data_IF_320844264976
#
_entry.id   IF_320844264976
#
_cell.length_a   1.000
_cell.length_b   1.000
_cell.length_c   1.000
_cell.angle_alpha   90.00
_cell.angle_beta   90.00
_cell.angle_gamma   90.00
#
_symmetry.space_group_name_H-M   'P 1'
#
loop_
_entity.id
_entity.type
_entity.pdbx_description
1 polymer ?
#
# COMPACT_ATOMS: atom_id res chain seq x y z
N UNK A 1 10.50 -11.22 11.01
CA UNK A 1 9.08 -11.27 10.80
C UNK A 1 8.28 -10.44 11.31
N UNK A 2 7.14 -10.27 11.39
CA UNK A 2 6.46 -8.99 11.41
C UNK A 2 5.13 -9.24 11.91
N UNK A 3 4.04 -8.02 12.19
CA UNK A 3 2.86 -7.79 12.75
C UNK A 3 2.48 -7.72 11.27
N UNK A 4 0.85 -8.26 11.37
CA UNK A 4 0.35 -8.28 9.82
C UNK A 4 -1.11 -8.00 10.74
N UNK A 5 -2.11 -7.08 10.49
CA UNK A 5 -3.45 -6.68 10.84
C UNK A 5 -4.43 -7.01 9.41
N UNK A 6 -4.73 -7.88 9.64
CA UNK A 6 -6.21 -7.66 8.46
C UNK A 6 -7.57 -7.59 8.57
N UNK A 7 -7.97 -6.46 8.28
CA UNK A 7 -9.42 -5.86 8.05
C UNK A 7 -10.58 -6.11 7.21
N UNK A 8 -11.56 -6.37 7.89
CA UNK A 8 -12.92 -6.50 6.35
C UNK A 8 -13.42 -5.28 6.45
N UNK A 9 -13.78 -4.76 5.64
CA UNK A 9 -14.86 -3.73 5.24
C UNK A 9 -15.88 -3.78 4.62
N UNK A 10 -16.88 -2.96 4.83
CA UNK A 10 -18.44 -3.15 4.72
C UNK A 10 -18.50 -3.57 2.81
N UNK A 11 -17.70 -3.00 2.35
CA UNK A 11 -18.06 -2.65 0.98
C UNK A 11 -16.81 -2.90 0.28
N UNK A 12 -16.65 -3.09 -1.13
CA UNK A 12 -15.42 -2.54 -1.93
C UNK A 12 -15.17 -1.26 -1.68
N UNK A 13 -16.00 -0.34 -1.71
CA UNK A 13 -15.70 1.25 -1.63
C UNK A 13 -15.11 1.48 -0.54
N UNK A 14 -15.88 0.94 0.59
CA UNK A 14 -14.59 1.42 2.33
C UNK A 14 -13.21 0.31 2.11
N UNK A 15 -13.57 -0.57 1.32
CA UNK A 15 -11.95 -1.70 1.81
C UNK A 15 -11.11 -0.65 0.76
N UNK A 16 -11.39 0.28 -0.36
CA UNK A 16 -10.26 1.00 -1.05
C UNK A 16 -10.09 2.19 -0.51
N UNK A 17 -11.10 2.97 -0.09
CA UNK A 17 -11.10 3.89 0.66
C UNK A 17 -9.73 3.81 2.29
N UNK A 18 -10.43 2.70 2.36
CA UNK A 18 -8.88 2.20 3.56
C UNK A 18 -7.77 2.02 3.42
N UNK A 19 -7.63 1.40 2.35
CA UNK A 19 -6.59 0.90 1.40
C UNK A 19 -5.81 2.19 1.65
N UNK A 20 -5.88 3.20 0.72
CA UNK A 20 -5.47 4.45 0.34
C UNK A 20 -4.97 5.40 1.62
N UNK A 21 -6.00 5.08 2.25
CA UNK A 21 -5.49 6.27 3.39
C UNK A 21 -4.67 5.44 4.66
N UNK A 22 -4.86 4.20 4.96
CA UNK A 22 -4.12 3.26 5.28
C UNK A 22 -2.13 3.46 4.85
N UNK A 23 -2.22 3.51 3.37
CA UNK A 23 -1.02 3.17 2.86
C UNK A 23 -0.02 4.50 3.40
N UNK A 24 -0.28 5.30 2.97
CA UNK A 24 0.09 6.75 3.97
C UNK A 24 0.67 6.94 5.24
N UNK A 25 -0.45 6.19 6.01
CA UNK A 25 0.11 5.66 7.75
C UNK A 25 1.57 4.73 7.62
N UNK A 26 1.27 3.61 6.71
CA UNK A 26 2.59 2.49 6.70
C UNK A 26 3.84 3.66 7.33
N UNK A 27 4.55 4.17 6.47
CA UNK A 27 6.30 4.48 6.64
C UNK A 27 5.88 5.11 8.22
N UNK A 28 4.96 5.70 8.69
CA UNK A 28 4.82 6.31 10.08
C UNK A 28 4.78 5.09 11.30
N UNK A 29 3.49 4.16 10.86
CA UNK A 29 3.90 3.31 11.87
C UNK A 29 5.28 2.09 11.92
N UNK A 30 5.86 2.26 10.22
CA UNK A 30 6.94 1.45 10.36
C UNK A 30 7.99 1.92 11.45
N UNK A 31 8.08 3.38 11.33
CA UNK A 31 9.28 4.03 12.12
C UNK A 31 9.35 3.43 13.52
N UNK A 32 7.75 4.32 13.84
CA UNK A 32 7.38 3.85 15.39
C UNK A 32 7.14 1.91 15.78
N UNK A 33 7.47 1.09 15.14
CA UNK A 33 7.57 -0.11 15.37
C UNK A 33 8.97 -0.69 15.28
N UNK A 34 10.13 0.34 14.60
CA UNK A 34 11.46 -0.57 14.25
C UNK A 34 12.09 -1.15 15.80
N UNK A 35 12.13 -2.86 14.86
CA UNK A 35 12.71 -3.64 16.11
C UNK A 35 13.97 -4.46 14.86
N UNK A 36 14.44 -4.39 14.65
CA UNK A 36 15.41 -4.66 13.17
C UNK A 36 16.51 -3.99 13.28
N UNK A 37 17.84 -3.87 14.06
CA UNK A 37 18.59 -2.65 13.82
C UNK A 37 19.97 -3.60 13.75
N UNK A 38 20.13 -5.17 13.81
CA UNK A 38 20.89 -5.97 13.41
C UNK A 38 20.77 -6.85 12.88
N UNK A 39 22.16 -6.79 11.86
CA UNK A 39 21.97 -8.03 10.41
C UNK A 39 23.41 -8.91 10.48
N UNK A 40 23.27 -10.18 10.59
CA UNK A 40 24.43 -11.25 10.41
C UNK A 40 25.52 -11.40 11.39
N UNK A 41 25.05 -10.34 12.66
CA UNK A 41 25.74 -10.56 13.79
C UNK A 41 26.50 -8.92 13.86
N UNK A 42 25.71 -7.99 13.06
CA UNK A 42 26.33 -6.33 12.69
C UNK A 42 25.37 -5.73 13.14
N UNK A 43 25.50 -4.05 14.00
CA UNK A 43 25.05 -3.21 14.16
C UNK A 43 24.66 -2.54 12.67
N UNK A 44 23.76 -2.26 12.06
CA UNK A 44 23.05 -1.71 11.07
C UNK A 44 22.83 -0.20 11.31
N UNK A 45 22.79 0.70 9.97
CA UNK A 45 22.43 2.27 10.12
C UNK A 45 21.03 2.16 9.76
N UNK A 46 20.41 1.03 9.76
CA UNK A 46 18.43 1.27 9.32
C UNK A 46 18.39 0.08 10.97
N UNK A 47 17.01 0.74 11.10
CA UNK A 47 16.36 0.21 12.60
C UNK A 47 14.95 -0.96 11.92
N UNK A 48 14.82 -0.81 10.64
CA UNK A 48 13.60 -1.70 10.16
C UNK A 48 14.07 -2.83 9.21
N UNK A 49 13.16 -4.14 8.89
CA UNK A 49 13.31 -4.96 8.22
C UNK A 49 13.37 -4.95 6.56
N UNK A 50 12.52 -3.75 6.44
CA UNK A 50 11.33 -3.70 5.12
C UNK A 50 12.24 -3.93 4.01
N UNK A 51 13.57 -2.88 3.48
CA UNK A 51 14.80 -3.06 2.82
C UNK A 51 15.29 -4.21 2.45
N UNK A 52 15.79 -4.99 3.76
CA UNK A 52 16.11 -6.58 3.50
C UNK A 52 15.23 -7.47 3.20
N UNK A 53 14.39 -7.51 3.80
CA UNK A 53 13.27 -8.25 2.70
C UNK A 53 12.76 -8.16 1.25
N UNK A 54 12.81 -6.56 1.22
CA UNK A 54 12.69 -6.19 -0.25
C UNK A 54 13.92 -7.01 -1.31
N UNK A 55 14.88 -6.60 -1.34
CA UNK A 55 16.04 -6.91 -1.78
C UNK A 55 15.98 -8.66 -1.73
N UNK A 56 15.47 -9.30 -0.41
CA UNK A 56 15.52 -10.64 -0.39
C UNK A 56 15.14 -11.81 -1.43
N UNK A 57 13.71 -11.37 -1.82
CA UNK A 57 13.01 -11.73 -2.82
C UNK A 57 12.68 -11.01 -4.01
N UNK A 58 13.56 -9.74 -4.72
CA UNK A 58 14.01 -8.90 -6.13
C UNK A 58 13.79 -10.28 -7.36
N UNK A 59 13.46 -10.48 -7.77
CA UNK A 59 13.73 -11.61 -8.77
C UNK A 59 13.54 -10.94 -9.95
N UNK A 60 13.86 -9.42 -10.27
CA UNK A 60 13.91 -8.61 -11.10
C UNK A 60 15.57 -8.86 -11.67
N UNK A 61 15.17 -8.97 -13.54
CA UNK A 61 16.59 -9.05 -13.88
C UNK A 61 17.35 -8.25 -14.36
N UNK A 62 18.35 -8.40 -15.08
CA UNK A 62 19.08 -6.50 -15.32
C UNK A 62 18.24 -6.08 -15.91
N UNK A 63 17.67 -6.58 -17.43
CA UNK A 63 17.00 -5.61 -18.13
C UNK A 63 15.37 -4.79 -17.36
N UNK A 64 15.23 -5.83 -16.47
CA UNK A 64 13.62 -5.98 -16.08
C UNK A 64 14.44 -4.16 -15.12
N UNK A 65 15.56 -4.28 -14.23
CA UNK A 65 15.98 -3.07 -13.32
C UNK A 65 16.29 -2.50 -14.53
N UNK A 66 16.08 -1.85 -15.83
CA UNK A 66 17.16 -1.21 -16.78
C UNK A 66 18.33 -0.76 -16.58
N UNK A 67 19.31 -1.59 -16.26
CA UNK A 67 21.17 -1.60 -15.72
C UNK A 67 21.41 -2.43 -17.37
N UNK A 68 20.29 -2.89 -18.13
CA UNK A 68 20.14 -3.38 -19.70
C UNK A 68 19.38 -3.14 -20.45
N UNK A 69 19.52 -3.04 -21.74
CA UNK A 69 18.39 -2.92 -22.80
C UNK A 69 17.37 -4.07 -22.81
N UNK A 70 16.04 -3.88 -22.85
CA UNK A 70 15.12 -5.00 -22.71
C UNK A 70 15.41 -5.90 -23.88
N UNK A 71 15.54 -7.36 -23.94
CA UNK A 71 15.45 -8.16 -25.24
C UNK A 71 14.82 -9.08 -24.85
N UNK A 72 15.01 -10.02 -23.69
CA UNK A 72 14.12 -11.26 -23.58
C UNK A 72 12.98 -10.44 -22.33
N UNK A 73 13.19 -9.65 -21.47
CA UNK A 73 11.91 -9.35 -20.70
C UNK A 73 11.19 -8.43 -21.57
N UNK A 74 9.96 -8.41 -21.03
CA UNK A 74 9.10 -7.77 -22.15
C UNK A 74 8.43 -6.28 -21.21
N UNK A 75 9.09 -5.60 -19.81
CA UNK A 75 8.66 -4.66 -19.01
C UNK A 75 10.20 -4.27 -18.27
N UNK A 76 10.04 -2.95 -18.25
CA UNK A 76 11.03 -2.41 -17.01
C UNK A 76 10.37 -1.93 -15.71
N UNK A 77 11.05 -2.41 -14.76
CA UNK A 77 9.84 -2.84 -13.27
C UNK A 77 10.83 -1.61 -12.32
N UNK A 78 10.49 -0.65 -11.83
CA UNK A 78 10.91 -0.21 -10.66
C UNK A 78 11.01 -0.77 -9.36
N UNK A 79 10.09 -1.25 -8.93
CA UNK A 79 10.46 -1.50 -7.48
C UNK A 79 10.50 -2.95 -7.30
N UNK A 80 11.03 -3.88 -6.16
CA UNK A 80 10.63 -5.49 -6.11
C UNK A 80 9.43 -6.13 -5.69
N UNK A 81 9.13 -6.94 -6.23
CA UNK A 81 7.76 -7.05 -6.14
C UNK A 81 7.06 -7.47 -4.57
N UNK A 82 8.30 -7.16 -3.62
CA UNK A 82 7.99 -6.83 -2.74
C UNK A 82 8.53 -5.02 -2.42
N UNK A 83 7.64 -4.69 -1.93
CA UNK A 83 7.80 -2.92 -1.73
C UNK A 83 6.63 -2.34 -1.10
N UNK A 84 6.83 -0.87 -0.88
CA UNK A 84 5.32 -0.07 -1.31
C UNK A 84 4.44 -0.35 -1.79
N UNK A 85 3.53 0.66 -1.67
CA UNK A 85 1.98 -0.32 -3.00
C UNK A 85 2.40 0.95 -4.00
N UNK A 86 1.95 0.55 -5.51
CA UNK A 86 2.14 1.54 -6.47
C UNK A 86 1.26 2.09 -7.28
N UNK A 87 0.10 1.92 -6.49
CA UNK A 87 -1.29 2.89 -7.01
C UNK A 87 -2.44 2.69 -5.69
N UNK A 88 -2.64 3.88 -5.89
CA UNK A 88 -3.88 4.35 -4.91
C UNK A 88 -5.40 4.12 -5.90
N UNK A 89 -6.32 3.51 -5.05
CA UNK A 89 -7.28 2.58 -5.63
C UNK A 89 -8.96 3.26 -5.53
N UNK A 90 -9.03 3.97 -5.00
CA UNK A 90 -10.19 5.32 -4.28
C UNK A 90 -10.39 6.39 -5.86
N UNK A 91 -11.51 6.89 -6.30
CA UNK A 91 -11.45 8.11 -7.01
C UNK A 91 -10.51 9.03 -6.60
N UNK A 92 -10.34 9.41 -4.90
CA UNK A 92 -9.95 10.48 -4.31
C UNK A 92 -8.22 10.59 -4.23
N UNK A 93 -7.70 9.17 -4.51
CA UNK A 93 -6.66 8.94 -4.77
C UNK A 93 -6.06 9.13 -6.36
N UNK A 94 -6.69 8.90 -7.09
CA UNK A 94 -6.34 9.30 -8.35
C UNK A 94 -5.18 9.87 -8.76
N UNK A 95 -5.83 11.45 -8.42
CA UNK A 95 -5.05 12.38 -8.65
C UNK A 95 -3.16 12.60 -7.61
N UNK A 96 -3.42 11.48 -6.60
CA UNK A 96 -1.87 11.28 -5.84
C UNK A 96 -0.93 10.08 -6.58
N UNK A 97 -1.66 9.56 -7.84
CA UNK A 97 -0.82 8.48 -8.13
C UNK A 97 0.01 9.18 -9.42
N UNK A 98 1.09 9.58 -9.06
CA UNK A 98 2.18 10.45 -9.96
C UNK A 98 3.54 9.74 -9.82
N UNK A 99 3.41 8.60 -9.60
CA UNK A 99 4.66 7.94 -9.82
C UNK A 99 3.92 6.61 -11.67
N UNK A 100 5.45 6.82 -11.74
CA UNK A 100 5.10 5.69 -13.23
C UNK A 100 4.77 4.27 -12.67
N UNK A 101 3.64 3.83 -13.09
CA UNK A 101 3.03 2.27 -12.76
C UNK A 101 3.30 1.86 -14.08
N UNK A 102 4.27 0.76 -14.26
CA UNK A 102 4.18 -0.12 -15.77
C UNK A 102 2.83 -1.18 -15.29
N UNK A 103 1.74 -1.89 -16.22
CA UNK A 103 0.85 -2.76 -16.59
C UNK A 103 0.98 -3.48 -17.61
N UNK A 104 0.83 -4.35 -17.53
CA UNK A 104 0.09 -5.22 -18.78
C UNK A 104 -1.10 -5.35 -19.65
N UNK A 105 -0.88 -4.28 -20.44
CA UNK A 105 -1.83 -3.56 -21.20
C UNK A 105 -3.08 -4.17 -21.80
N UNK A 106 -2.22 -5.17 -22.00
CA UNK A 106 -3.47 -6.80 -22.16
C UNK A 106 -4.37 -7.58 -21.22
N UNK A 107 -4.08 -7.43 -19.81
CA UNK A 107 -4.82 -7.72 -18.82
C UNK A 107 -5.87 -6.35 -18.76
N UNK A 108 -4.67 -5.40 -18.76
CA UNK A 108 -5.76 -4.35 -18.55
C UNK A 108 -6.89 -4.17 -19.24
N UNK A 109 -6.86 -4.41 -20.69
CA UNK A 109 -7.68 -4.02 -21.31
C UNK A 109 -9.09 -5.57 -21.44
N UNK A 110 -8.60 -6.28 -21.25
CA UNK A 110 -9.56 -7.43 -20.41
C UNK A 110 -10.16 -7.10 -19.43
N UNK A 111 -9.52 -6.79 -18.03
CA UNK A 111 -10.45 -5.93 -16.88
C UNK A 111 -11.39 -5.12 -17.34
N UNK A 112 -10.91 -4.18 -17.98
CA UNK A 112 -11.92 -2.83 -18.71
C UNK A 112 -13.16 -3.68 -19.33
N UNK A 113 -12.90 -4.00 -20.38
CA UNK A 113 -13.95 -4.97 -21.20
C UNK A 113 -14.83 -5.66 -20.22
N UNK A 114 -14.52 -6.18 -19.04
CA UNK A 114 -15.23 -6.89 -18.35
C UNK A 114 -16.00 -6.03 -17.30
N UNK A 115 -15.82 -5.20 -17.23
CA UNK A 115 -16.62 -4.36 -16.45
C UNK A 115 -15.74 -3.57 -15.10
N UNK A 116 -14.67 -3.80 -15.08
CA UNK A 116 -13.59 -3.19 -13.69
C UNK A 116 -13.05 -1.92 -13.73
N UNK A 117 -13.26 -0.79 -12.90
CA UNK A 117 -12.95 -0.23 -13.80
C UNK A 117 -11.77 0.56 -13.61
N UNK A 118 -11.03 1.40 -14.07
CA UNK A 118 -9.59 1.82 -14.05
C UNK A 118 -8.97 1.90 -13.50
N UNK A 119 -9.33 2.19 -12.04
CA UNK A 119 -7.90 2.45 -11.08
C UNK A 119 -7.92 0.65 -10.32
N UNK A 120 -8.78 -0.14 -10.40
CA UNK A 120 -8.89 -1.16 -9.73
C UNK A 120 -8.05 -2.29 -11.18
N UNK A 121 -8.19 -1.85 -12.51
CA UNK A 121 -8.14 -2.57 -13.59
C UNK A 121 -6.22 -2.65 -13.45
N UNK A 122 -5.86 -0.96 -13.46
CA UNK A 122 -4.97 -0.68 -13.35
C UNK A 122 -3.78 -1.29 -12.28
N UNK A 123 -4.58 -1.60 -11.01
CA UNK A 123 -3.89 -2.00 -10.31
C UNK A 123 -3.45 -3.64 -10.15
N UNK A 124 -4.50 -4.22 -11.09
CA UNK A 124 -4.31 -5.50 -10.99
C UNK A 124 -3.14 -5.93 -12.15
N UNK A 125 -3.78 -5.09 -13.17
CA UNK A 125 -2.90 -5.26 -14.29
C UNK A 125 -1.09 -5.10 -13.88
N UNK A 126 -1.06 -4.32 -12.73
CA UNK A 126 0.58 -4.04 -12.85
C UNK A 126 0.93 -5.45 -12.09
N UNK A 127 0.05 -6.23 -10.94
CA UNK A 127 0.65 -7.28 -10.66
C UNK A 127 0.79 -8.34 -11.23
N UNK A 128 0.24 -8.35 -12.18
CA UNK A 128 0.40 -9.22 -13.16
C UNK A 128 1.69 -9.04 -13.95
N UNK A 129 2.73 -7.91 -14.38
CA UNK A 129 3.61 -7.72 -14.70
C UNK A 129 5.16 -9.02 -14.45
N UNK A 130 4.40 -9.83 -13.17
CA UNK A 130 5.33 -10.39 -12.75
C UNK A 130 5.15 -12.03 -12.88
N UNK A 131 5.84 -12.65 -12.99
CA UNK A 131 6.06 -14.45 -13.22
C UNK A 131 5.70 -14.87 -12.06
N UNK A 132 4.62 -15.90 -12.04
CA UNK A 132 4.60 -16.53 -11.63
C UNK A 132 5.52 -17.58 -10.69
N UNK A 133 6.26 -17.66 -9.28
CA UNK A 133 7.23 -18.24 -8.57
C UNK A 133 7.22 -19.22 -8.45
N UNK A 134 6.17 -19.97 -7.93
CA UNK A 134 5.85 -21.79 -7.65
C UNK A 134 4.32 -22.04 -8.05
N UNK A 135 4.39 -23.23 -8.70
CA UNK A 135 3.39 -23.31 -8.95
C UNK A 135 3.61 -25.45 -8.65
N UNK A 136 2.64 -25.74 -8.60
CA UNK A 136 2.60 -27.17 -7.85
C UNK A 136 1.98 -28.01 -9.61
N UNK A 137 2.31 -28.99 -9.96
CA UNK A 137 1.83 -29.72 -10.84
C UNK A 137 0.21 -29.61 -10.88
N UNK A 138 -0.24 -30.12 -9.78
CA UNK A 138 -1.82 -30.70 -9.25
C UNK A 138 -2.25 -29.60 -9.84
N UNK A 139 -1.80 -28.19 -9.12
CA UNK A 139 -2.35 -26.77 -9.83
C UNK A 139 -2.30 -26.41 -11.21
N UNK A 140 -2.08 -26.50 -12.32
CA UNK A 140 -1.66 -26.40 -13.51
C UNK A 140 -3.79 -26.03 -13.93
N UNK A 141 -3.99 -27.17 -13.84
CA UNK A 141 -5.74 -27.07 -14.26
C UNK A 141 -6.63 -27.16 -13.53
N UNK A 142 -7.43 -25.61 -13.69
CA UNK A 142 -8.33 -25.78 -12.02
C UNK A 142 -9.32 -25.12 -12.52
N UNK A 143 -10.74 -24.71 -11.90
CA UNK A 143 -11.78 -24.76 -12.61
C UNK A 143 -12.07 -22.65 -12.21
N UNK A 144 -11.63 -22.39 -13.20
CA UNK A 144 -11.80 -20.47 -12.90
C UNK A 144 -13.47 -20.23 -12.21
N UNK A 145 -14.65 -20.49 -12.46
CA UNK A 145 -15.34 -20.28 -11.89
C UNK A 145 -15.45 -20.48 -10.13
N UNK A 146 -14.87 -21.25 -9.56
CA UNK A 146 -14.79 -22.08 -7.99
C UNK A 146 -13.69 -21.69 -7.70
N UNK A 147 -12.14 -21.54 -8.33
CA UNK A 147 -10.97 -21.43 -7.74
C UNK A 147 -9.95 -19.85 -7.85
N UNK A 148 -9.11 -19.32 -7.03
CA UNK A 148 -8.66 -18.23 -7.62
C UNK A 148 -7.48 -18.66 -7.11
N UNK A 149 -6.98 -20.17 -6.99
CA UNK A 149 -5.70 -20.37 -6.91
C UNK A 149 -4.40 -19.61 -8.04
N UNK A 150 -4.91 -19.59 -9.23
CA UNK A 150 -4.03 -18.68 -10.29
C UNK A 150 -3.98 -17.49 -10.21
N UNK A 151 -4.90 -16.77 -9.54
CA UNK A 151 -4.85 -15.26 -9.41
C UNK A 151 -3.98 -15.33 -7.91
N UNK A 152 -4.14 -16.09 -6.91
CA UNK A 152 -3.44 -16.16 -5.72
C UNK A 152 -2.06 -16.24 -6.32
N UNK A 153 -1.58 -17.01 -7.09
CA UNK A 153 -0.65 -17.24 -7.23
C UNK A 153 0.47 -15.55 -7.21
N UNK A 154 -0.18 -15.01 -8.22
CA UNK A 154 0.04 -13.35 -8.31
C UNK A 154 -0.16 -12.56 -7.49
N UNK A 155 -1.26 -12.62 -7.15
CA UNK A 155 -1.50 -12.04 -5.56
C UNK A 155 -0.38 -12.13 -4.14
N UNK A 156 -0.58 -13.78 -3.92
CA UNK A 156 0.23 -13.58 -3.06
C UNK A 156 1.77 -13.27 -2.70
N UNK A 157 2.29 -13.17 -4.22
CA UNK A 157 3.30 -13.17 -4.19
C UNK A 157 4.04 -11.90 -4.87
N UNK A 158 2.68 -10.59 -4.48
CA UNK A 158 3.41 -9.48 -4.55
C UNK A 158 3.19 -8.59 -3.18
N UNK A 159 3.81 -8.66 -2.79
CA UNK A 159 4.11 -8.67 -1.25
C UNK A 159 4.04 -6.52 -0.85
N UNK A 160 3.30 -5.87 -0.82
CA UNK A 160 3.27 -4.87 -0.95
C UNK A 160 2.87 -4.31 0.94
N UNK A 161 2.64 -2.81 1.61
CA UNK A 161 2.99 -2.16 2.56
C UNK A 161 1.42 -3.07 3.09
N UNK A 162 0.65 -2.48 2.08
CA UNK A 162 -0.97 -2.48 1.97
C UNK A 162 -1.26 -3.95 1.37
N UNK A 163 -2.54 -4.62 1.47
CA UNK A 163 -2.79 -6.00 0.55
C UNK A 163 -4.17 -5.34 0.17
N UNK A 164 -4.78 -5.26 -1.04
CA UNK A 164 -6.13 -5.11 -1.23
C UNK A 164 -6.73 -6.45 -1.46
N UNK A 165 -7.01 -7.26 -0.69
CA UNK A 165 -7.96 -8.45 -0.85
C UNK A 165 -8.92 -9.18 -1.22
N UNK A 166 -9.39 -9.30 -2.54
CA UNK A 166 -10.57 -9.82 -3.07
C UNK A 166 -11.30 -10.92 -2.45
N UNK A 167 -12.71 -11.14 -2.21
CA UNK A 167 -12.98 -12.35 -1.53
C UNK A 167 -13.09 -13.70 -2.07
N UNK A 168 -12.76 -14.70 -1.57
CA UNK A 168 -12.38 -16.08 -1.80
C UNK A 168 -13.87 -16.69 -2.69
N UNK A 169 -14.02 -16.96 -3.29
CA UNK A 169 -14.85 -17.51 -4.29
C UNK A 169 -15.64 -18.36 -3.18
N UNK A 170 -16.98 -18.64 -3.51
CA UNK A 170 -17.89 -19.79 -2.56
C UNK A 170 -17.82 -19.51 -0.72
N UNK A 171 -17.23 -18.34 -0.63
CA UNK A 171 -17.11 -17.41 0.63
C UNK A 171 -18.29 -16.71 1.47
N UNK A 172 -18.36 -16.70 2.85
CA UNK A 172 -18.72 -14.93 3.30
C UNK A 172 -17.54 -14.32 3.67
N UNK A 173 -16.64 -14.37 3.40
CA UNK A 173 -15.31 -13.23 3.32
C UNK A 173 -15.99 -12.85 2.65
N UNK A 174 -15.88 -10.56 3.31
CA UNK A 174 -15.88 -10.24 2.08
C UNK A 174 -14.50 -9.27 1.50
N UNK A 175 -14.52 -8.18 1.02
CA UNK A 175 -13.42 -7.51 0.57
C UNK A 175 -12.43 -7.04 2.07
N UNK A 176 -11.14 -7.15 2.02
CA UNK A 176 -10.27 -7.14 2.83
C UNK A 176 -9.19 -6.62 2.49
N UNK A 177 -8.75 -5.50 3.39
CA UNK A 177 -7.52 -4.98 3.45
C UNK A 177 -6.54 -5.64 4.89
N UNK A 178 -5.26 -5.34 4.26
CA UNK A 178 -4.10 -5.84 5.02
C UNK A 178 -3.04 -5.15 5.10
N UNK A 179 -3.03 -4.29 6.94
CA UNK A 179 -1.76 -3.79 6.78
C UNK A 179 -0.63 -4.41 7.27
N UNK A 180 0.48 -4.24 6.29
CA UNK A 180 1.93 -5.45 6.57
C UNK A 180 2.89 -4.67 7.21
N UNK A 181 3.39 -3.18 7.39
CA UNK A 181 4.37 -2.56 7.37
C UNK A 181 5.35 -2.53 8.76
N UNK A 182 4.24 -3.13 10.04
CA UNK A 182 4.93 -3.35 11.17
C UNK A 182 5.93 -4.14 11.29
N UNK A 183 6.79 -3.60 12.29
CA UNK A 183 8.05 -5.12 13.12
C UNK A 183 6.76 -5.84 14.06
N UNK A 184 7.53 -6.72 14.29
CA UNK A 184 7.09 -7.53 15.41
C UNK A 184 7.74 -7.27 16.63
N UNK A 185 6.75 -7.25 17.60
CA UNK A 185 7.59 -6.53 18.73
C UNK A 185 7.70 -8.10 19.85
N UNK A 186 8.44 -7.89 21.17
CA UNK A 186 9.12 -8.74 22.05
C UNK A 186 7.85 -9.28 22.86
N UNK A 187 7.09 -8.39 23.54
CA UNK A 187 5.82 -8.91 24.45
C UNK A 187 4.54 -8.82 23.38
N UNK A 188 3.55 -9.78 24.18
CA UNK A 188 2.20 -9.93 23.16
C UNK A 188 1.76 -8.48 23.59
N UNK A 189 1.79 -7.98 24.77
CA UNK A 189 1.46 -6.38 24.83
C UNK A 189 1.49 -5.41 24.31
N UNK A 190 2.97 -5.74 23.50
CA UNK A 190 3.05 -4.37 22.45
C UNK A 190 2.71 -4.78 21.35
N UNK A 191 2.76 -6.32 20.67
CA UNK A 191 1.79 -6.49 19.86
C UNK A 191 0.41 -5.92 19.63
N UNK A 192 -0.41 -6.33 21.04
CA UNK A 192 -1.74 -6.18 21.01
C UNK A 192 -1.57 -4.86 20.62
N UNK A 193 -1.44 -3.77 21.16
CA UNK A 193 -1.07 -2.48 21.71
C UNK A 193 -1.00 -1.68 20.22
N UNK A 194 -0.10 -2.46 19.20
CA UNK A 194 -0.23 -1.88 17.55
C UNK A 194 -1.50 -2.79 16.71
N UNK A 195 -2.11 -4.02 17.01
CA UNK A 195 -3.00 -4.00 16.82
C UNK A 195 -4.31 -3.24 16.98
N UNK A 196 -4.56 -2.95 18.27
CA UNK A 196 -5.80 -1.90 18.76
C UNK A 196 -5.66 -0.85 17.78
N UNK A 197 -4.13 -0.30 18.07
CA UNK A 197 -3.85 1.26 17.14
C UNK A 197 -4.56 1.24 15.97
N UNK A 198 -4.08 0.25 14.87
CA UNK A 198 -4.27 0.13 13.67
C UNK A 198 -6.17 -0.03 13.19
N UNK A 199 -6.69 -1.08 14.22
CA UNK A 199 -8.10 -1.04 14.84
C UNK A 199 -8.96 0.21 14.99
N UNK A 200 -8.58 1.12 15.93
CA UNK A 200 -8.92 1.98 16.28
C UNK A 200 -8.69 3.37 15.63
N UNK A 201 -7.76 3.09 14.42
CA UNK A 201 -7.45 4.12 13.70
C UNK A 201 -8.23 3.93 12.18
N UNK A 202 -8.46 2.56 11.86
CA UNK A 202 -9.65 2.78 11.03
C UNK A 202 -10.91 3.02 11.44
N UNK A 203 -11.44 2.95 12.53
CA UNK A 203 -12.84 3.32 12.89
C UNK A 203 -12.61 4.92 13.10
N UNK A 204 -11.75 5.52 13.25
CA UNK A 204 -11.46 6.98 13.82
C UNK A 204 -11.75 7.85 12.41
N UNK A 205 -10.96 6.89 11.10
CA UNK A 205 -10.50 7.35 9.25
C UNK A 205 -12.42 7.56 9.21
N UNK A 206 -12.97 6.44 9.31
CA UNK A 206 -14.29 6.46 8.45
C UNK A 206 -15.30 7.03 9.92
N UNK A 207 -14.69 7.13 10.86
CA UNK A 207 -16.68 7.86 11.51
C UNK A 207 -16.50 9.05 11.37
N UNK A 208 -14.77 10.07 11.06
CA UNK A 208 -14.76 11.23 11.23
C UNK A 208 -13.91 11.61 9.48
N UNK A 209 -14.15 10.68 8.81
CA UNK A 209 -14.10 10.96 7.32
C UNK A 209 -12.50 11.99 7.28
N UNK A 210 -11.65 11.11 7.81
CA UNK A 210 -10.75 11.82 7.66
C UNK A 210 -9.65 11.38 6.77
N UNK A 211 -8.70 12.59 5.99
CA UNK A 211 -8.00 12.16 4.73
C UNK A 211 -6.24 12.32 4.91
N UNK A 212 -5.62 11.31 4.63
CA UNK A 212 -4.22 11.42 4.66
C UNK A 212 -3.51 11.23 3.56
N UNK A 213 -4.62 11.41 2.07
CA UNK A 213 -4.04 11.44 1.25
C UNK A 213 -2.33 12.11 1.13
N UNK A 214 -1.66 11.73 0.42
CA UNK A 214 -0.46 12.48 -0.38
C UNK A 214 -0.19 11.86 -1.52
N UNK A 215 0.81 12.81 -2.55
CA UNK A 215 1.34 11.84 -3.65
C UNK A 215 2.25 10.38 -3.48
N UNK A 216 1.74 9.54 -4.06
CA UNK A 216 2.87 8.63 -3.74
C UNK A 216 4.24 8.53 -4.10
N UNK A 217 4.98 9.34 -4.37
CA UNK A 217 5.86 9.67 -4.74
C UNK A 217 6.55 10.20 -2.98
N UNK A 218 5.92 10.90 -2.24
CA UNK A 218 6.08 11.32 -0.95
C UNK A 218 6.40 10.11 0.08
N UNK A 219 5.04 9.25 -0.23
CA UNK A 219 5.12 7.78 0.34
C UNK A 219 6.40 7.27 0.02
N UNK A 220 6.79 6.75 -1.07
CA UNK A 220 7.97 6.27 -1.44
C UNK A 220 9.16 6.72 -0.52
N UNK A 221 9.06 8.17 -0.21
CA UNK A 221 9.87 8.73 0.05
C UNK A 221 10.21 8.99 1.77
N UNK A 222 9.32 8.90 2.23
CA UNK A 222 8.59 8.63 3.51
C UNK A 222 8.97 6.52 3.83
N UNK A 223 9.08 6.19 3.28
CA UNK A 223 9.44 5.08 3.45
C UNK A 223 10.51 4.55 3.47
N UNK A 224 11.76 5.15 2.60
CA UNK A 224 12.68 5.18 2.87
C UNK A 224 13.02 5.39 3.92
N UNK A 225 12.71 6.75 4.93
CA UNK A 225 13.52 7.79 5.94
C UNK A 225 13.06 6.87 7.09
N UNK A 226 11.76 6.01 7.10
CA UNK A 226 10.97 5.73 8.01
C UNK A 226 12.12 4.27 8.14
N UNK A 227 12.82 3.66 7.71
CA UNK A 227 14.34 2.42 7.57
C UNK A 227 15.37 3.32 8.41
N UNK A 228 15.74 4.66 8.55
CA UNK A 228 16.57 5.00 8.68
C UNK A 228 17.06 5.14 10.17
N UNK A 229 18.52 4.75 10.63
CA UNK A 229 18.41 4.83 12.34
C UNK A 229 17.63 6.10 12.86
N UNK A 230 17.39 5.53 14.28
CA UNK A 230 16.68 6.38 14.98
C UNK A 230 15.05 7.77 14.40
N UNK A 231 15.00 6.91 13.25
CA UNK A 231 14.05 7.68 12.41
C UNK A 231 12.38 8.26 13.27
N UNK A 232 12.46 7.22 14.12
CA UNK A 232 11.39 7.58 14.85
C UNK A 232 11.22 8.83 16.11
N UNK A 233 12.68 8.91 16.29
CA UNK A 233 13.23 10.25 17.00
C UNK A 233 13.51 11.56 16.32
N UNK A 234 14.24 11.37 14.66
CA UNK A 234 15.04 12.07 14.21
C UNK A 234 14.17 12.27 12.66
N UNK A 235 13.64 11.49 12.09
CA UNK A 235 12.85 11.37 11.03
C UNK A 235 11.92 12.22 10.65
N UNK A 236 11.91 13.22 9.43
CA UNK A 236 10.81 14.08 9.21
C UNK A 236 10.03 13.17 7.70
N UNK A 237 8.96 13.53 7.88
CA UNK A 237 8.02 12.50 7.08
C UNK A 237 6.94 13.51 6.37
N UNK A 238 6.63 13.37 5.05
CA UNK A 238 5.51 14.28 4.68
C UNK A 238 4.31 13.59 5.09
N UNK A 239 3.61 15.03 5.40
CA UNK A 239 2.34 14.37 6.26
C UNK A 239 0.84 15.46 5.94
N UNK A 240 0.08 14.87 5.52
CA UNK A 240 -1.33 16.01 5.25
C UNK A 240 -1.44 17.14 6.51
N UNK A 241 -1.31 18.41 5.86
CA UNK A 241 -1.60 19.80 6.90
C UNK A 241 -3.27 19.88 7.52
N UNK A 242 -4.10 19.63 6.55
CA UNK A 242 -5.31 19.61 7.21
C UNK A 242 -5.93 18.05 6.82
N UNK A 243 -6.18 17.13 8.13
CA UNK A 243 -7.26 15.74 7.78
C UNK A 243 -8.47 16.12 7.81
N UNK A 244 -9.29 17.10 7.98
CA UNK A 244 -10.50 16.94 7.75
C UNK A 244 -10.61 17.73 6.17
N UNK A 245 -10.18 18.13 5.48
CA UNK A 245 -10.62 18.46 4.11
C UNK A 245 -10.07 17.51 3.02
N UNK A 246 -11.25 17.11 3.10
CA UNK A 246 -10.75 16.14 2.16
C UNK A 246 -11.63 15.51 1.10
N UNK A 247 -11.68 14.00 0.52
CA UNK A 247 -12.59 13.85 -0.98
C UNK A 247 -13.70 12.32 -0.68
N UNK A 248 -14.57 12.21 -0.69
CA UNK A 248 -15.35 11.16 0.47
C UNK A 248 -16.41 10.38 -0.98
N UNK A 249 -15.46 8.95 -1.07
CA UNK A 249 -16.21 8.27 -1.95
C UNK A 249 -17.26 7.63 -1.65
N UNK A 250 -17.99 7.85 -0.16
CA UNK A 250 -19.34 6.57 0.11
C UNK A 250 -20.56 8.04 -0.25
N UNK A 251 -20.09 9.16 0.16
CA UNK A 251 -21.54 10.40 -0.43
C UNK A 251 -21.39 10.69 -1.44
N UNK A 252 -19.98 10.87 -2.47
CA UNK A 252 -20.12 11.40 -3.71
C UNK A 252 -20.43 10.13 -4.49
N UNK A 253 -21.09 9.34 -4.33
CA UNK A 253 -22.01 8.66 -5.11
C UNK A 253 -22.98 9.24 -6.07
N UNK A 254 -22.65 9.33 -7.09
CA UNK A 254 -24.43 9.83 -8.20
C UNK A 254 -24.82 11.26 -8.02
N UNK A 255 -24.52 12.08 -7.31
CA UNK A 255 -24.84 13.46 -7.80
C UNK A 255 -23.20 14.42 -7.98
N UNK A 256 -23.39 14.49 -9.31
CA UNK A 256 -23.03 15.73 -10.20
C UNK A 256 -23.47 16.97 -9.45
N UNK A 257 -23.32 17.47 -8.38
CA UNK A 257 -23.66 18.72 -7.99
C UNK A 257 -22.47 19.61 -8.09
N UNK A 258 -22.85 20.53 -9.15
CA UNK A 258 -22.58 22.13 -9.46
C UNK A 258 -21.95 23.25 -7.74
N UNK A 259 -21.00 23.46 -7.54
CA UNK A 259 -20.59 24.12 -6.89
C UNK A 259 -18.93 23.91 -6.60
N UNK A 260 -18.30 24.12 -7.72
CA UNK A 260 -16.69 24.43 -8.00
C UNK A 260 -16.50 25.68 -7.29
N UNK A 261 -16.19 25.67 -6.12
CA UNK A 261 -15.17 26.25 -5.81
C UNK A 261 -13.72 25.91 -5.98
N UNK A 262 -13.38 26.15 -7.09
CA UNK A 262 -11.49 25.69 -6.99
C UNK A 262 -10.89 26.33 -6.00
N UNK A 263 -10.73 25.88 -4.88
CA UNK A 263 -10.00 25.94 -4.20
C UNK A 263 -8.72 25.80 -4.24
N UNK A 264 -7.35 26.62 -4.50
CA UNK A 264 -6.22 27.04 -5.15
C UNK A 264 -5.41 26.01 -5.12
N UNK A 265 -5.24 25.63 -6.15
CA UNK A 265 -3.82 24.92 -6.65
C UNK A 265 -2.63 25.52 -6.85
N UNK A 266 -2.10 26.11 -5.13
CA UNK A 266 -1.25 26.82 -4.89
C UNK A 266 -0.83 26.95 -3.79
N UNK A 267 -1.40 25.89 -2.42
CA UNK A 267 -0.41 25.85 -1.04
C UNK A 267 -0.32 24.52 -0.91
N UNK A 268 0.75 23.84 -0.77
CA UNK A 268 1.52 22.34 -0.37
C UNK A 268 0.44 21.57 0.72
N UNK A 269 -0.58 21.00 0.01
CA UNK A 269 -1.55 20.02 1.37
C UNK A 269 -0.57 19.16 2.51
N UNK A 270 0.49 18.64 2.04
CA UNK A 270 1.18 18.13 3.02
C UNK A 270 2.46 19.05 3.54
N UNK A 271 3.12 18.85 4.32
CA UNK A 271 4.35 19.64 4.98
C UNK A 271 5.39 18.23 5.64
N UNK A 272 6.28 18.18 5.79
CA UNK A 272 7.28 17.81 6.47
C UNK A 272 6.79 17.61 8.17
N UNK A 273 6.80 16.85 8.65
CA UNK A 273 6.58 16.55 10.17
C UNK A 273 7.16 15.08 10.86
N UNK A 274 7.74 15.60 12.23
CA UNK A 274 8.21 14.35 12.99
C UNK A 274 7.43 13.48 13.44
N UNK A 275 7.61 12.02 13.40
CA UNK A 275 6.80 11.66 14.03
C UNK A 275 5.78 11.57 15.53
N UNK A 276 6.32 12.48 16.51
CA UNK A 276 6.07 13.16 17.28
C UNK A 276 4.55 14.24 16.99
N UNK A 277 5.10 15.00 16.32
CA UNK A 277 4.44 16.32 15.87
C UNK A 277 3.04 14.98 14.66
N UNK A 278 3.14 13.99 14.43
CA UNK A 278 2.29 13.63 13.60
C UNK A 278 0.94 12.58 14.70
N UNK A 279 1.74 12.00 15.41
CA UNK A 279 1.02 11.22 16.75
C UNK A 279 0.48 12.41 17.25
N UNK A 280 0.89 12.82 17.97
CA UNK A 280 0.55 13.61 19.19
C UNK A 280 0.26 15.44 19.15
N UNK A 281 0.46 15.98 18.03
CA UNK A 281 0.04 17.22 17.38
C UNK A 281 1.34 17.97 17.80
N UNK A 282 0.45 19.25 16.64
CA UNK A 282 1.56 20.52 17.33
C UNK A 282 1.25 20.94 18.79
N UNK A 283 2.69 21.48 19.39
CA UNK A 283 2.68 22.08 20.94
C UNK A 283 1.55 23.32 20.05
N UNK A 284 0.95 23.32 21.31
CA UNK A 284 -0.07 24.41 21.33
C UNK A 284 0.71 25.61 21.74
#
# INVERSE_FOLDING_TARGET
>A
CCLQVTFQACSIDEARYLYDQLATICPIVMALSAASPFYRGYVSDIDCRWGVISASVDDRTQEERGLKPLKNNKYRIFKSRYDSIDSYLSACGEKYNDIELTIDEEIFKQLLGAGIDKLLAQHIAHLFIRDPLSVFEEKLHLDDENESDHFENLQSTNWQTMRFKPPPPNSEIGWRVEFRPMEVQLTDFENAAYVVFVVLLTRVILSYKLDFLIPLSKVDENMKVAQERNAVLEGMFYFRKDIFKGCNPVLDGNTAAQNGVQTDCGTEEDALMSIDTIINGKER
#
